data_IF_319719527722
#
_entry.id   IF_319719527722
#
_cell.length_a   1.000
_cell.length_b   1.000
_cell.length_c   1.000
_cell.angle_alpha   90.00
_cell.angle_beta   90.00
_cell.angle_gamma   90.00
#
_symmetry.space_group_name_H-M   'P 1'
#
loop_
_entity.id
_entity.type
_entity.pdbx_description
1 polymer ?
#
# COMPACT_ATOMS: atom_id res chain seq x y z
N UNK A 1 13.04 -12.00 -32.88
CA UNK A 1 12.39 -11.46 -34.17
C UNK A 1 11.47 -10.44 -33.99
N UNK A 2 11.51 -9.86 -35.30
CA UNK A 2 10.89 -8.24 -35.31
C UNK A 2 9.28 -8.34 -34.95
N UNK A 3 8.50 -8.95 -34.05
CA UNK A 3 7.67 -9.07 -33.70
C UNK A 3 7.23 -9.57 -32.07
N UNK A 4 8.42 -9.57 -31.51
CA UNK A 4 7.67 -9.79 -29.78
C UNK A 4 7.58 -8.23 -29.36
N UNK A 5 6.85 -7.66 -29.64
CA UNK A 5 6.22 -6.75 -28.70
C UNK A 5 5.35 -7.54 -28.42
N UNK A 6 5.08 -7.02 -27.13
CA UNK A 6 3.23 -7.44 -26.28
C UNK A 6 2.30 -6.49 -27.05
N UNK A 7 1.15 -7.02 -27.15
CA UNK A 7 -0.16 -5.98 -28.05
C UNK A 7 -0.20 -4.97 -26.45
N UNK A 8 -0.35 -3.66 -27.53
CA UNK A 8 -0.62 -2.55 -26.64
C UNK A 8 -1.69 -2.63 -25.78
N UNK A 9 -2.45 -2.06 -25.01
CA UNK A 9 -3.52 -2.43 -24.07
C UNK A 9 -4.38 -1.22 -24.51
N UNK A 10 -3.86 0.33 -24.75
CA UNK A 10 -5.08 1.42 -24.88
C UNK A 10 -5.57 1.14 -26.34
N UNK A 11 -7.11 1.19 -26.11
CA UNK A 11 -7.85 1.77 -27.06
C UNK A 11 -7.72 2.80 -27.54
N UNK A 12 -7.15 3.88 -27.07
CA UNK A 12 -7.04 5.03 -27.42
C UNK A 12 -6.08 5.45 -27.22
N UNK A 13 -5.49 6.95 -28.29
CA UNK A 13 -4.43 7.31 -28.36
C UNK A 13 -3.77 8.07 -26.67
N UNK A 14 -4.33 8.08 -25.96
CA UNK A 14 -4.37 8.87 -24.54
C UNK A 14 -3.00 7.71 -23.65
N UNK A 15 -2.08 8.65 -23.87
CA UNK A 15 -0.73 8.01 -22.54
C UNK A 15 -1.11 7.44 -21.36
N UNK A 16 -1.13 6.42 -21.04
CA UNK A 16 -1.60 6.01 -19.45
C UNK A 16 -0.33 6.54 -18.44
N UNK A 17 -1.18 7.23 -18.02
CA UNK A 17 -0.47 7.34 -16.45
C UNK A 17 -0.07 6.06 -15.41
N UNK A 18 1.02 5.49 -14.91
CA UNK A 18 1.00 4.50 -14.30
C UNK A 18 0.65 5.16 -13.06
N UNK A 19 0.57 4.56 -12.30
CA UNK A 19 0.00 5.03 -10.47
C UNK A 19 1.34 5.00 -10.28
N UNK A 20 1.68 6.10 -9.22
CA UNK A 20 3.08 5.86 -8.45
C UNK A 20 2.99 5.52 -7.25
N UNK A 21 3.48 5.39 -6.26
CA UNK A 21 4.16 5.17 -4.92
C UNK A 21 3.66 6.28 -4.51
N UNK A 22 3.04 6.88 -3.46
CA UNK A 22 2.76 8.06 -2.98
C UNK A 22 3.26 8.36 -1.45
N UNK A 23 4.19 7.33 -1.52
CA UNK A 23 4.74 7.79 0.15
C UNK A 23 5.84 8.02 0.50
N UNK A 24 5.92 9.40 1.20
CA UNK A 24 7.73 9.68 1.21
C UNK A 24 7.96 9.42 2.18
N UNK A 25 7.99 8.40 3.04
CA UNK A 25 8.32 8.01 4.26
C UNK A 25 10.07 7.30 4.25
N UNK A 26 10.37 6.76 5.07
CA UNK A 26 11.94 6.29 5.66
C UNK A 26 11.82 5.34 6.76
N UNK A 27 12.65 4.05 6.19
CA UNK A 27 13.06 2.86 6.79
C UNK A 27 12.24 1.59 6.43
N UNK A 28 12.23 0.71 7.60
CA UNK A 28 12.11 -0.47 6.64
C UNK A 28 10.87 -0.70 5.96
N UNK A 29 10.01 -0.23 6.34
CA UNK A 29 8.33 0.00 5.54
C UNK A 29 8.81 0.27 3.94
N UNK A 30 9.14 0.89 3.74
CA UNK A 30 9.32 2.31 2.83
C UNK A 30 10.62 2.27 1.92
N UNK A 31 11.78 1.10 2.11
CA UNK A 31 13.14 1.20 1.87
C UNK A 31 13.24 0.31 -0.15
N UNK A 32 11.71 0.02 -0.40
CA UNK A 32 11.86 -0.96 -1.48
C UNK A 32 12.66 -1.84 -1.64
N UNK A 33 12.38 -2.43 -0.55
CA UNK A 33 13.12 -4.16 -0.71
C UNK A 33 12.45 -4.88 0.56
N UNK A 34 12.06 -6.27 0.33
CA UNK A 34 11.33 -7.12 1.63
C UNK A 34 12.75 -7.69 2.04
N UNK A 35 14.00 -6.87 2.33
CA UNK A 35 14.72 -7.64 3.30
C UNK A 35 14.56 -7.14 4.15
N UNK A 36 14.12 -6.69 4.82
CA UNK A 36 14.38 -6.02 6.21
C UNK A 36 12.34 -5.84 6.81
N UNK A 37 12.25 -6.02 7.81
CA UNK A 37 10.67 -6.22 8.71
C UNK A 37 10.91 -5.20 9.85
N UNK A 38 9.30 -4.53 9.93
CA UNK A 38 9.10 -3.91 11.21
C UNK A 38 7.74 -4.65 11.80
N UNK A 39 8.11 -4.72 13.00
CA UNK A 39 6.83 -5.08 13.76
C UNK A 39 5.84 -3.43 14.64
N UNK A 40 4.61 -3.16 14.00
CA UNK A 40 4.19 -2.63 14.03
C UNK A 40 2.72 -2.78 14.50
N UNK A 41 1.63 -2.00 15.11
CA UNK A 41 0.64 -1.71 15.34
C UNK A 41 -0.57 -0.70 14.23
N UNK A 42 0.58 0.43 14.41
CA UNK A 42 -0.24 1.41 12.82
C UNK A 42 1.29 1.46 12.27
N UNK A 43 1.23 2.50 11.25
CA UNK A 43 2.02 2.48 10.03
C UNK A 43 1.51 4.34 9.68
N UNK A 44 2.10 5.05 10.07
CA UNK A 44 1.85 6.19 9.57
C UNK A 44 2.75 6.46 7.86
N UNK A 45 1.69 6.59 6.96
CA UNK A 45 1.96 6.72 5.37
C UNK A 45 2.10 7.99 5.00
N UNK A 46 3.04 8.87 5.15
CA UNK A 46 3.09 10.52 4.85
C UNK A 46 3.47 10.49 3.32
N UNK A 47 2.67 11.24 2.65
CA UNK A 47 2.49 11.06 1.42
C UNK A 47 2.34 12.66 0.93
N UNK A 48 3.09 13.33 -0.66
CA UNK A 48 3.69 14.56 -1.05
C UNK A 48 2.94 15.61 -1.13
N UNK A 49 2.79 16.61 -0.85
CA UNK A 49 1.95 18.11 -1.33
C UNK A 49 0.98 18.01 -0.69
N UNK A 50 -0.02 18.77 -1.17
CA UNK A 50 -1.96 18.91 -0.57
C UNK A 50 -2.52 17.82 -0.51
N UNK A 51 -1.51 16.42 -0.71
CA UNK A 51 -2.95 15.31 -0.82
C UNK A 51 -2.47 13.99 -2.11
N UNK A 52 -2.83 13.29 -1.23
CA UNK A 52 -2.85 12.09 -2.89
C UNK A 52 -4.27 11.53 -3.28
N UNK A 53 -5.04 11.31 -4.04
CA UNK A 53 -5.96 10.29 -3.93
C UNK A 53 -5.65 8.87 -4.38
N UNK A 54 -5.01 8.03 -3.48
CA UNK A 54 -4.52 6.50 -3.22
C UNK A 54 -6.04 5.62 -3.68
N UNK A 55 -5.53 4.93 -4.37
CA UNK A 55 -6.44 3.84 -4.98
C UNK A 55 -5.98 2.36 -5.00
N UNK A 56 -4.91 2.37 -4.73
CA UNK A 56 -4.65 0.94 -4.05
C UNK A 56 -3.43 0.96 -3.30
N UNK A 57 -2.96 -0.20 -2.72
CA UNK A 57 -1.92 -0.21 -1.62
C UNK A 57 -1.37 -1.94 -1.41
N UNK A 58 -0.08 -2.27 -1.58
CA UNK A 58 0.43 -3.32 -1.28
C UNK A 58 0.70 -3.45 -0.12
N UNK A 59 0.60 -4.86 0.23
CA UNK A 59 1.36 -5.08 1.87
C UNK A 59 2.38 -6.40 1.36
N UNK A 60 4.08 -6.12 2.10
CA UNK A 60 4.40 -7.22 1.97
C UNK A 60 4.48 -7.66 3.24
N UNK A 61 4.63 -9.12 2.89
CA UNK A 61 4.59 -10.50 4.00
C UNK A 61 6.21 -10.42 4.70
N UNK A 62 6.40 -10.18 5.83
CA UNK A 62 7.71 -10.36 6.42
C UNK A 62 8.36 -11.71 6.20
N UNK A 63 9.68 -11.74 6.38
CA UNK A 63 10.39 -13.20 6.25
C UNK A 63 9.41 -14.63 6.42
N UNK A 64 9.06 -14.70 7.70
CA UNK A 64 7.87 -15.00 8.20
C UNK A 64 6.73 -15.05 8.28
N UNK A 65 5.69 -14.92 7.40
CA UNK A 65 4.88 -14.83 7.17
C UNK A 65 3.82 -15.03 7.94
N UNK A 66 3.86 -16.23 9.03
CA UNK A 66 2.93 -16.40 10.10
C UNK A 66 2.55 -15.10 10.73
N UNK A 67 3.40 -13.90 11.25
CA UNK A 67 3.96 -12.64 11.83
C UNK A 67 3.18 -11.62 10.90
N UNK A 68 2.66 -11.71 9.77
CA UNK A 68 1.88 -11.06 9.06
C UNK A 68 0.52 -10.56 9.44
N UNK A 69 0.09 -9.58 9.37
CA UNK A 69 -1.38 -8.80 9.79
C UNK A 69 -2.64 -9.65 9.07
N UNK A 70 -3.96 -10.28 9.75
CA UNK A 70 -4.86 -10.62 9.90
C UNK A 70 -6.02 -9.90 9.22
N UNK A 71 -5.65 -8.62 9.95
CA UNK A 71 -6.99 -7.67 9.55
C UNK A 71 -6.24 -6.16 9.98
N UNK A 72 -6.83 -4.90 8.80
CA UNK A 72 -6.30 -3.75 9.07
C UNK A 72 -7.41 -2.74 8.54
N UNK A 73 -6.96 -1.51 8.40
CA UNK A 73 -7.81 -0.37 8.45
C UNK A 73 -6.83 0.08 7.54
N UNK A 74 -7.22 0.90 6.45
CA UNK A 74 -6.24 2.07 6.18
C UNK A 74 -7.55 3.41 5.66
N UNK A 75 -6.43 3.90 6.43
CA UNK A 75 -7.15 5.28 6.79
C UNK A 75 -6.94 6.76 6.33
N UNK A 76 -7.42 7.71 5.90
CA UNK A 76 -7.27 9.34 5.74
C UNK A 76 -7.71 9.54 6.00
N UNK A 77 -6.47 11.19 6.40
CA UNK A 77 -7.15 12.04 6.95
C UNK A 77 -7.12 13.45 6.25
N UNK A 78 -7.92 14.87 6.39
CA UNK A 78 -7.43 15.92 6.00
C UNK A 78 -6.44 16.37 6.90
N UNK A 79 -6.25 16.43 7.94
CA UNK A 79 -6.13 17.57 9.26
C UNK A 79 -4.74 16.82 10.16
N UNK A 80 -5.08 15.29 10.14
CA UNK A 80 -4.25 14.62 11.43
C UNK A 80 -4.85 13.98 12.21
N UNK A 81 -6.11 14.60 12.38
CA UNK A 81 -6.58 14.14 13.98
C UNK A 81 -8.14 13.70 13.55
N UNK A 82 -9.18 14.19 12.68
CA UNK A 82 -10.07 12.81 12.25
C UNK A 82 -9.72 12.00 11.01
N UNK A 83 -10.00 11.02 11.04
CA UNK A 83 -9.69 9.98 10.47
C UNK A 83 -10.71 9.15 10.06
N UNK A 84 -10.64 9.03 8.40
CA UNK A 84 -11.90 8.08 7.51
C UNK A 84 -11.61 6.82 7.09
N UNK A 85 -12.10 5.49 7.46
CA UNK A 85 -11.69 4.61 7.23
C UNK A 85 -11.81 4.23 5.18
N UNK A 86 -10.88 3.74 4.34
CA UNK A 86 -10.90 4.32 3.04
C UNK A 86 -11.02 2.71 2.44
N UNK A 87 -10.28 1.77 3.56
CA UNK A 87 -10.85 0.42 2.87
C UNK A 87 -10.66 -0.21 4.69
N UNK A 88 -11.19 -1.40 4.76
CA UNK A 88 -10.78 -2.66 5.89
C UNK A 88 -10.82 -3.98 5.71
N UNK A 89 -10.19 -4.61 5.87
CA UNK A 89 -9.73 -6.09 6.05
C UNK A 89 -9.42 -6.57 7.03
N UNK A 90 -10.02 -8.12 6.94
CA UNK A 90 -10.26 -9.09 7.65
C UNK A 90 -10.22 -10.34 7.24
N UNK A 91 -9.45 -11.48 8.20
CA UNK A 91 -9.15 -12.80 7.47
C UNK A 91 -8.28 -13.29 6.47
N UNK A 92 -7.48 -12.08 6.00
CA UNK A 92 -6.44 -12.19 4.68
C UNK A 92 -5.45 -13.35 5.65
N UNK A 93 -4.94 -13.35 4.49
CA UNK A 93 -3.54 -14.50 4.32
C UNK A 93 -2.72 -14.34 3.55
N UNK A 94 -1.10 -14.69 3.89
CA UNK A 94 0.19 -14.28 2.88
C UNK A 94 0.36 -16.14 2.83
N UNK A 95 0.38 -16.16 1.52
CA UNK A 95 0.50 -17.87 1.58
C UNK A 95 2.33 -18.41 1.06
N UNK A 96 3.26 -17.14 1.09
CA UNK A 96 5.00 -17.28 0.98
C UNK A 96 4.99 -16.40 1.46
N UNK A 97 6.25 -16.29 2.57
CA UNK A 97 7.21 -15.55 2.59
C UNK A 97 7.47 -14.32 2.03
N UNK A 98 7.77 -13.38 2.19
CA UNK A 98 8.01 -12.04 1.70
C UNK A 98 7.24 -11.62 0.18
N UNK A 99 5.66 -12.06 0.62
CA UNK A 99 4.98 -11.96 -0.71
C UNK A 99 4.04 -10.54 -0.52
N UNK A 100 4.16 -9.97 -1.41
CA UNK A 100 3.38 -8.86 -1.70
C UNK A 100 1.89 -9.39 -2.01
N UNK A 101 1.03 -8.61 -1.83
CA UNK A 101 -0.83 -8.45 -2.33
C UNK A 101 -1.18 -7.24 -2.85
N UNK A 102 -1.70 -6.87 -3.25
CA UNK A 102 -2.17 -5.80 -3.90
C UNK A 102 -3.59 -5.45 -3.82
N UNK A 103 -4.18 -4.81 -3.16
CA UNK A 103 -5.23 -4.22 -2.74
C UNK A 103 -6.02 -3.08 -3.43
N UNK A 104 -7.31 -3.18 -3.71
CA UNK A 104 -8.06 -1.81 -3.74
C UNK A 104 -7.97 -1.01 -2.85
N UNK A 105 -8.37 -0.02 -2.82
CA UNK A 105 -8.88 1.35 -1.72
C UNK A 105 -10.56 0.86 -2.28
N UNK A 106 -11.35 0.66 -1.25
CA UNK A 106 -12.80 0.69 -1.23
C UNK A 106 -13.39 1.70 -1.76
N UNK A 107 -13.12 2.79 -0.91
CA UNK A 107 -13.40 4.30 -0.95
C UNK A 107 -12.55 5.64 -0.88
N UNK A 108 -11.56 5.42 -2.27
CA UNK A 108 -10.70 6.46 -2.26
C UNK A 108 -11.10 8.02 -2.04
N UNK A 109 -10.40 8.50 -1.65
CA UNK A 109 -10.59 10.09 -1.78
C UNK A 109 -8.95 11.05 -1.40
N UNK A 110 -9.32 12.18 -1.53
CA UNK A 110 -8.06 12.91 -1.80
C UNK A 110 -7.54 13.21 -0.10
N UNK A 111 -6.29 12.58 0.50
CA UNK A 111 -6.14 12.84 1.65
C UNK A 111 -4.70 13.37 2.13
N UNK A 112 -4.14 14.29 2.72
CA UNK A 112 -2.90 14.77 2.76
C UNK A 112 -2.35 13.80 4.38
N UNK A 113 -2.84 12.91 4.52
CA UNK A 113 -1.75 11.81 5.83
C UNK A 113 -3.53 10.90 5.36
N UNK A 114 -2.40 9.57 5.44
CA UNK A 114 -2.65 7.98 5.35
C UNK A 114 -1.78 7.47 6.69
N UNK A 115 -2.74 6.40 7.07
CA UNK A 115 -2.41 5.42 7.78
C UNK A 115 -2.88 4.10 7.80
N UNK A 116 -1.90 2.63 8.13
CA UNK A 116 -2.26 1.31 8.36
C UNK A 116 -2.65 1.27 9.65
N UNK A 117 -3.81 1.13 9.79
CA UNK A 117 -3.90 0.42 11.53
C UNK A 117 -3.93 -1.24 11.47
N UNK A 118 -3.52 -1.95 12.13
CA UNK A 118 -3.72 -3.40 12.30
C UNK A 118 -4.28 -4.21 13.18
N UNK A 119 -4.71 -4.87 13.26
CA UNK A 119 -5.93 -5.63 14.41
C UNK A 119 -4.97 -6.29 15.74
N UNK A 120 -3.86 -5.64 15.37
CA UNK A 120 -2.71 -5.87 16.49
C UNK A 120 -1.44 -5.96 16.20
N UNK A 121 -0.58 -5.95 17.49
CA UNK A 121 1.10 -6.20 16.89
C UNK A 121 1.60 -7.14 15.33
N UNK A 122 1.99 -6.71 14.74
CA UNK A 122 2.11 -7.47 13.58
C UNK A 122 3.58 -7.06 12.71
N UNK A 123 3.80 -8.02 11.92
CA UNK A 123 5.32 -7.49 11.00
C UNK A 123 5.48 -7.39 9.83
N UNK A 124 5.23 -6.50 9.35
CA UNK A 124 5.57 -6.25 7.40
C UNK A 124 6.79 -6.07 7.28
N UNK A 125 6.68 -6.40 6.06
CA UNK A 125 8.04 -5.87 5.52
C UNK A 125 8.61 -4.60 4.51
N UNK A 126 6.96 -4.18 3.82
CA UNK A 126 6.50 -3.29 3.11
C UNK A 126 5.81 -2.97 3.06
N UNK A 127 5.00 -1.36 2.66
CA UNK A 127 4.01 -0.81 2.22
C UNK A 127 4.29 -0.10 1.30
N UNK A 128 3.22 -0.02 0.77
CA UNK A 128 3.02 0.76 -0.72
C UNK A 128 1.73 1.26 -0.99
N UNK A 129 1.21 2.95 -0.97
CA UNK A 129 0.44 3.35 -1.66
C UNK A 129 0.64 4.43 -2.70
N UNK A 130 -0.29 3.56 -3.91
CA UNK A 130 -0.52 3.70 -4.83
C UNK A 130 -1.47 4.77 -5.62
N UNK A 131 -1.23 5.84 -5.94
CA UNK A 131 -2.21 7.03 -6.69
C UNK A 131 -2.01 7.28 -8.36
#
# INVERSE_FOLDING_TARGET
GANAAPPSITKDDEVPTPRTDAITGQGALFDNTSATDASVTSVDLPVSGEGAEAVQYTLTSPADRTKAPTGWKLQGSADGTTWRTLDERSGESFAWDRQTRAFSVKSPGSYAKYRLVLDGAHTLAEVELLA
#
